data_IF_807516869122
#
_entry.id   IF_807516869122
#
_cell.length_a   1.000
_cell.length_b   1.000
_cell.length_c   1.000
_cell.angle_alpha   90.00
_cell.angle_beta   90.00
_cell.angle_gamma   90.00
#
_symmetry.space_group_name_H-M   'P 1'
#
loop_
_entity.id
_entity.type
_entity.pdbx_description
1 polymer ?
#
# COMPACT_ATOMS: atom_id res chain seq x y z
N UNK A 1 -9.34 3.09 -4.67
CA UNK A 1 -8.65 2.60 -5.20
C UNK A 1 -7.22 3.49 -4.90
N UNK A 2 -6.30 2.32 -4.13
CA UNK A 2 -4.89 2.81 -4.00
C UNK A 2 -3.91 1.94 -4.65
N UNK A 3 -2.43 2.91 -4.58
CA UNK A 3 -1.69 3.04 -5.01
C UNK A 3 -0.38 2.35 -4.41
N UNK A 4 0.42 1.33 -4.80
CA UNK A 4 1.86 1.21 -4.17
C UNK A 4 2.57 1.48 -5.30
N UNK A 5 3.54 2.36 -4.72
CA UNK A 5 4.95 3.07 -5.48
C UNK A 5 5.75 2.75 -5.10
N UNK A 6 6.90 2.15 -6.06
CA UNK A 6 8.21 1.37 -5.87
C UNK A 6 8.99 2.82 -6.00
N UNK A 7 9.75 2.87 -4.75
CA UNK A 7 10.41 4.03 -4.48
C UNK A 7 12.20 4.04 -5.36
N UNK A 8 12.55 3.06 -5.74
CA UNK A 8 13.39 3.10 -6.42
C UNK A 8 13.61 3.11 -8.40
N UNK A 9 12.16 2.50 -8.85
CA UNK A 9 12.00 2.45 -10.27
C UNK A 9 10.56 3.45 -10.65
N UNK A 10 10.02 3.66 -9.64
CA UNK A 10 8.36 4.45 -9.83
C UNK A 10 7.62 3.46 -10.47
N UNK A 11 7.34 2.02 -10.33
CA UNK A 11 6.35 1.21 -11.02
C UNK A 11 5.08 1.22 -9.95
N UNK A 12 4.15 1.42 -9.89
CA UNK A 12 2.90 1.76 -9.38
C UNK A 12 2.04 0.41 -10.04
N UNK A 13 1.63 -0.06 -8.91
CA UNK A 13 0.50 -1.47 -8.46
C UNK A 13 -0.73 -0.74 -8.26
N UNK A 14 -1.75 -1.67 -8.24
CA UNK A 14 -3.23 -0.84 -7.68
C UNK A 14 -3.18 -1.87 -7.03
N UNK A 15 -3.72 -1.11 -5.55
CA UNK A 15 -4.13 -2.45 -4.03
C UNK A 15 -5.53 -2.32 -4.67
N UNK A 16 -6.36 -3.76 -3.76
CA UNK A 16 -7.65 -4.27 -3.93
C UNK A 16 -8.24 -2.86 -2.81
N UNK A 17 -9.42 -2.47 -2.61
CA UNK A 17 -10.22 -1.63 -2.13
C UNK A 17 -10.63 -2.59 -0.74
N UNK A 18 -10.31 -3.81 -0.76
CA UNK A 18 -11.47 -4.88 0.67
C UNK A 18 -11.00 -4.56 1.94
N UNK A 19 -9.50 -4.69 1.50
CA UNK A 19 -8.60 -4.58 2.75
C UNK A 19 -8.97 -3.51 3.63
N UNK A 20 -9.08 -1.91 2.73
CA UNK A 20 -9.62 -0.78 3.81
C UNK A 20 -10.77 -1.14 4.35
N UNK A 21 -11.73 -1.39 3.39
CA UNK A 21 -13.20 -1.63 4.17
C UNK A 21 -13.15 -2.26 5.67
N UNK A 22 -12.60 -3.32 5.46
CA UNK A 22 -12.57 -3.91 7.13
C UNK A 22 -11.79 -2.87 7.91
N UNK A 23 -10.72 -2.51 7.90
CA UNK A 23 -10.44 -1.56 9.00
C UNK A 23 -11.15 -0.57 9.29
N UNK A 24 -11.61 0.39 8.24
CA UNK A 24 -12.90 1.09 8.59
C UNK A 24 -13.85 0.78 9.65
N UNK A 25 -14.57 -0.28 9.15
CA UNK A 25 -15.79 -1.22 9.86
C UNK A 25 -15.10 -1.26 11.05
N UNK A 26 -13.93 -1.83 11.88
CA UNK A 26 -12.90 -2.12 12.81
C UNK A 26 -13.04 -0.83 13.53
N UNK A 27 -12.44 0.10 12.87
CA UNK A 27 -12.04 1.36 13.51
C UNK A 27 -13.73 2.18 13.76
N UNK A 28 -14.65 2.55 13.10
CA UNK A 28 -15.98 2.83 13.96
C UNK A 28 -16.74 1.90 14.54
N UNK A 29 -16.71 0.57 14.46
CA UNK A 29 -16.98 -0.05 15.92
C UNK A 29 -16.20 0.12 17.22
N UNK A 30 -14.79 0.53 17.05
CA UNK A 30 -14.17 0.83 18.59
C UNK A 30 -14.48 2.04 18.74
N UNK A 31 -14.58 3.20 18.00
CA UNK A 31 -14.60 4.38 18.10
C UNK A 31 -15.83 5.09 18.29
N UNK A 32 -16.78 4.68 17.22
CA UNK A 32 -18.28 5.42 16.87
C UNK A 32 -17.77 6.57 15.91
N UNK A 33 -16.99 6.50 15.45
CA UNK A 33 -16.49 7.10 14.40
C UNK A 33 -17.10 7.10 13.11
N UNK A 34 -17.61 8.08 12.49
CA UNK A 34 -18.31 7.78 11.04
C UNK A 34 -17.22 7.94 9.97
N UNK A 35 -15.83 7.23 9.40
CA UNK A 35 -15.02 8.07 8.20
C UNK A 35 -16.00 8.32 7.35
N UNK A 36 -15.41 9.49 6.90
CA UNK A 36 -16.15 10.58 5.55
C UNK A 36 -14.84 10.28 4.68
N UNK A 37 -13.75 9.95 4.48
CA UNK A 37 -12.68 10.17 3.84
C UNK A 37 -11.18 9.70 4.23
N UNK A 38 -10.46 9.11 3.32
CA UNK A 38 -9.41 8.13 4.07
C UNK A 38 -8.25 8.55 3.15
N UNK A 39 -7.28 9.04 3.28
CA UNK A 39 -5.52 9.40 2.58
C UNK A 39 -4.29 8.32 3.09
N UNK A 40 -4.16 7.62 1.88
CA UNK A 40 -3.25 6.35 2.14
C UNK A 40 -2.50 6.39 0.88
N UNK A 41 -0.95 6.14 1.19
CA UNK A 41 0.04 6.55 0.25
C UNK A 41 1.08 5.24 0.49
N UNK A 42 1.07 4.57 -0.18
CA UNK A 42 1.87 3.07 -0.21
C UNK A 42 3.39 2.70 -1.02
N UNK A 43 4.36 3.35 -0.04
CA UNK A 43 5.67 3.52 -1.02
C UNK A 43 6.47 1.76 -0.69
N UNK A 44 6.73 1.46 -1.16
CA UNK A 44 7.74 0.39 -1.12
C UNK A 44 8.95 0.10 -2.41
N UNK A 45 10.02 -1.30 -2.37
CA UNK A 45 10.51 -1.54 -3.37
C UNK A 45 9.67 -2.98 -4.39
N UNK A 46 9.62 -2.80 -5.92
CA UNK A 46 9.01 -4.10 -6.31
C UNK A 46 10.12 -4.77 -6.41
N UNK A 47 9.38 -6.20 -6.48
CA UNK A 47 10.21 -7.76 -7.35
C UNK A 47 11.39 -7.06 -7.71
N UNK A 48 11.14 -6.51 -8.80
CA UNK A 48 12.26 -6.66 -9.99
C UNK A 48 13.68 -5.84 -9.73
N UNK A 49 13.02 -4.61 -8.64
CA UNK A 49 14.33 -3.82 -8.07
C UNK A 49 14.96 -4.89 -6.87
N UNK A 50 13.70 -5.41 -6.07
CA UNK A 50 14.46 -6.27 -4.94
C UNK A 50 15.74 -7.33 -5.93
N UNK A 51 15.17 -7.88 -6.89
CA UNK A 51 16.19 -8.80 -7.11
C UNK A 51 17.52 -8.24 -8.30
N UNK A 52 17.51 -7.01 -8.81
CA UNK A 52 18.60 -6.26 -9.02
C UNK A 52 19.38 -5.86 -8.19
N UNK A 53 19.37 -5.28 -6.92
CA UNK A 53 19.89 -5.46 -5.50
C UNK A 53 20.96 -6.24 -5.40
N UNK A 54 20.30 -7.88 -5.46
CA UNK A 54 20.82 -9.22 -5.31
C UNK A 54 21.99 -9.39 -6.59
N UNK A 55 21.32 -9.22 -8.03
CA UNK A 55 22.71 -9.38 -8.72
C UNK A 55 24.06 -9.01 -9.01
N UNK A 56 24.53 -7.76 -7.88
CA UNK A 56 25.33 -6.92 -7.97
C UNK A 56 26.83 -7.58 -6.72
N UNK A 57 26.07 -8.29 -6.01
CA UNK A 57 26.64 -8.60 -4.87
C UNK A 57 27.43 -10.15 -5.40
N UNK A 58 27.88 -10.40 -6.78
CA UNK A 58 28.70 -11.42 -6.98
C UNK A 58 29.73 -11.10 -7.61
#
# INVERSE_FOLDING_TARGET
HHHLTCQLCGKIVDIDDDLLAYAESKINQKTGFKIKHHSIELEGICQDCQLEADSIAT
#
